data_IF_421715147427
#
_entry.id   IF_421715147427
#
_cell.length_a   1.000
_cell.length_b   1.000
_cell.length_c   1.000
_cell.angle_alpha   90.00
_cell.angle_beta   90.00
_cell.angle_gamma   90.00
#
_symmetry.space_group_name_H-M   'P 1'
#
loop_
_entity.id
_entity.type
_entity.pdbx_description
1 polymer ?
#
# COMPACT_ATOMS: atom_id res chain seq x y z
N UNK A 1 -7.22 18.46 -15.88
CA UNK A 1 -7.69 16.55 -16.00
C UNK A 1 -6.27 15.92 -15.51
N UNK A 2 -6.08 15.02 -14.94
CA UNK A 2 -5.43 13.63 -14.82
C UNK A 2 -5.03 12.84 -16.11
N UNK A 3 -4.05 12.98 -16.34
CA UNK A 3 -3.20 12.39 -17.42
C UNK A 3 -2.98 10.72 -16.89
N UNK A 4 -2.13 10.17 -15.48
CA UNK A 4 -1.67 9.44 -14.99
C UNK A 4 -2.58 9.42 -13.00
N UNK A 5 -2.79 7.95 -13.44
CA UNK A 5 -3.31 7.13 -11.92
C UNK A 5 -2.28 6.27 -11.18
N UNK A 6 -1.70 6.95 -9.71
CA UNK A 6 -0.67 6.39 -9.12
C UNK A 6 -1.10 5.19 -8.52
N UNK A 7 -1.33 3.95 -7.98
CA UNK A 7 -2.01 3.38 -6.86
C UNK A 7 -0.46 2.97 -6.23
N UNK A 8 -0.54 2.76 -4.48
CA UNK A 8 0.09 2.37 -3.80
C UNK A 8 -1.01 0.83 -3.65
N UNK A 9 -0.48 -0.59 -3.22
CA UNK A 9 -1.06 -1.71 -2.73
C UNK A 9 -1.75 -1.91 -1.62
N UNK A 10 -0.86 -2.08 -0.41
CA UNK A 10 -1.32 -2.47 0.64
C UNK A 10 -1.78 -1.59 1.74
N UNK A 11 -3.49 -1.99 1.60
CA UNK A 11 -4.38 -0.83 2.63
C UNK A 11 -5.06 -0.18 1.85
N UNK A 12 -4.69 0.01 0.52
CA UNK A 12 -5.57 0.74 -0.32
C UNK A 12 -6.62 -0.03 -1.29
N UNK A 13 -5.55 -0.92 -2.16
CA UNK A 13 -6.30 -2.19 -3.37
C UNK A 13 -6.41 -3.51 -2.43
N UNK A 14 -5.70 -3.93 -1.39
CA UNK A 14 -6.03 -5.05 -0.65
C UNK A 14 -6.30 -4.57 0.36
N UNK A 15 -6.96 -5.59 1.62
CA UNK A 15 -6.99 -5.13 2.72
C UNK A 15 -5.82 -6.51 3.43
N UNK A 16 -4.80 -6.44 2.62
CA UNK A 16 -3.70 -6.97 3.08
C UNK A 16 -3.09 -6.41 4.25
N UNK A 17 -3.30 -5.51 4.91
CA UNK A 17 -2.39 -5.35 6.67
C UNK A 17 -3.71 -6.05 7.05
N UNK A 18 -4.79 -5.95 7.60
CA UNK A 18 -5.53 -7.06 7.86
C UNK A 18 -4.83 -8.44 8.00
N UNK A 19 -4.90 -9.16 6.60
CA UNK A 19 -4.83 -10.01 6.45
C UNK A 19 -3.39 -10.37 7.39
N UNK A 20 -2.00 -10.00 7.08
CA UNK A 20 -0.93 -10.23 7.89
C UNK A 20 -1.18 -9.85 9.31
N UNK A 21 -2.05 -9.00 9.59
CA UNK A 21 -2.41 -8.88 11.48
C UNK A 21 -2.84 -10.28 11.50
N UNK A 22 -3.86 -11.04 11.17
CA UNK A 22 -4.44 -12.25 11.16
C UNK A 22 -3.47 -12.96 11.49
N UNK A 23 -2.57 -13.21 10.63
CA UNK A 23 -1.69 -14.14 10.28
C UNK A 23 -0.62 -13.99 11.55
N UNK A 24 -0.59 -12.95 11.72
CA UNK A 24 0.81 -12.83 13.17
C UNK A 24 0.14 -12.95 14.05
N UNK A 25 -0.96 -12.75 14.27
CA UNK A 25 -1.47 -13.03 15.40
C UNK A 25 -1.99 -14.28 16.06
N UNK A 26 -2.61 -15.29 14.91
CA UNK A 26 -2.38 -16.87 14.76
C UNK A 26 -1.13 -17.31 15.17
N UNK A 27 0.21 -16.72 14.61
CA UNK A 27 1.18 -17.61 14.82
C UNK A 27 1.53 -17.45 15.78
N UNK A 28 1.46 -15.93 16.69
CA UNK A 28 2.28 -15.77 17.91
C UNK A 28 1.47 -16.38 19.27
N UNK A 29 0.10 -16.35 18.85
CA UNK A 29 -0.80 -17.35 19.80
C UNK A 29 -0.52 -18.90 19.60
N UNK A 30 -0.18 -19.39 18.96
CA UNK A 30 0.51 -20.56 19.04
C UNK A 30 1.97 -20.72 19.35
N UNK A 31 3.05 -19.67 19.56
CA UNK A 31 3.89 -19.90 19.89
C UNK A 31 4.01 -19.18 21.40
N UNK A 32 2.69 -19.09 21.78
CA UNK A 32 2.74 -18.42 22.99
C UNK A 32 2.80 -16.87 23.58
N UNK A 33 3.15 -16.16 22.56
CA UNK A 33 3.44 -14.46 22.75
C UNK A 33 2.09 -13.37 22.71
N UNK A 34 2.44 -13.25 23.33
CA UNK A 34 0.75 -12.06 23.76
C UNK A 34 1.12 -10.91 22.40
N UNK A 35 0.41 -10.92 21.60
CA UNK A 35 0.15 -9.91 20.11
C UNK A 35 -1.55 -9.52 19.90
N UNK A 36 -1.55 -8.04 20.13
CA UNK A 36 -2.32 -7.05 19.98
C UNK A 36 -2.73 -6.72 18.60
N UNK A 37 -3.58 -5.78 18.12
CA UNK A 37 -3.98 -4.89 17.05
C UNK A 37 -3.20 -3.57 17.16
N UNK A 38 -3.20 -3.38 18.61
CA UNK A 38 -2.65 -1.76 19.29
C UNK A 38 -1.04 -1.93 18.61
N UNK A 39 -0.19 -3.05 19.01
CA UNK A 39 0.97 -3.31 18.55
C UNK A 39 1.41 -3.28 17.20
N UNK A 40 0.58 -4.18 16.39
CA UNK A 40 0.63 -4.29 15.06
C UNK A 40 0.62 -2.87 14.15
N UNK A 41 -0.32 -2.00 14.61
CA UNK A 41 -1.07 -0.50 14.29
C UNK A 41 0.63 0.35 14.33
N UNK A 42 1.36 -0.11 14.97
CA UNK A 42 3.12 0.94 15.52
C UNK A 42 3.62 0.46 14.56
N UNK A 43 3.76 -0.55 13.88
CA UNK A 43 4.20 -1.42 12.67
C UNK A 43 4.12 -1.01 11.47
N UNK A 44 2.82 -0.86 11.55
CA UNK A 44 2.58 -0.74 9.96
C UNK A 44 3.28 0.65 9.33
N UNK A 45 3.76 0.80 8.19
CA UNK A 45 4.37 1.77 7.17
C UNK A 45 5.21 2.12 7.97
N UNK A 46 6.36 0.96 8.75
CA UNK A 46 7.42 1.05 9.14
C UNK A 46 8.43 0.45 8.16
N UNK A 47 9.98 0.98 8.12
CA UNK A 47 10.59 -0.21 7.74
C UNK A 47 11.03 -1.74 8.84
N UNK A 48 11.04 -2.85 7.70
CA UNK A 48 11.23 -3.89 8.17
C UNK A 48 12.77 -4.04 9.84
N UNK A 49 13.64 -3.58 9.10
CA UNK A 49 14.85 -2.63 10.49
C UNK A 49 14.12 -2.34 11.49
N UNK A 50 13.39 -1.55 11.20
CA UNK A 50 12.49 -0.64 12.65
C UNK A 50 11.43 -1.89 13.26
N UNK A 51 10.75 -2.41 12.21
CA UNK A 51 9.84 -3.40 13.06
C UNK A 51 10.55 -4.81 13.59
N UNK A 52 11.68 -5.05 13.18
CA UNK A 52 12.67 -5.68 14.02
C UNK A 52 12.92 -5.26 15.40
N UNK A 53 13.43 -4.24 15.82
CA UNK A 53 13.94 -3.68 16.95
C UNK A 53 12.72 -3.40 17.65
N UNK A 54 11.35 -3.28 17.36
CA UNK A 54 9.91 -3.18 17.95
C UNK A 54 9.43 -4.72 18.37
N UNK A 55 9.82 -5.68 17.43
CA UNK A 55 9.67 -6.66 17.93
C UNK A 55 10.56 -7.45 19.00
N UNK A 56 11.85 -6.98 19.10
CA UNK A 56 12.90 -7.16 20.19
C UNK A 56 12.26 -6.43 21.45
N UNK A 57 12.37 -5.15 21.42
CA UNK A 57 11.67 -4.62 22.31
C UNK A 57 10.52 -5.03 23.25
N UNK A 58 9.49 -5.48 22.21
CA UNK A 58 8.60 -6.45 22.97
C UNK A 58 8.71 -7.25 23.72
N UNK A 59 9.10 -8.63 23.13
CA UNK A 59 9.01 -9.97 23.60
C UNK A 59 10.68 -10.66 23.73
N UNK A 60 11.40 -9.53 23.97
CA UNK A 60 13.06 -9.83 23.96
C UNK A 60 14.17 -10.23 23.16
N UNK A 61 14.93 -9.80 23.89
CA UNK A 61 16.13 -9.99 22.51
C UNK A 61 16.92 -10.96 21.65
N UNK A 62 15.57 -12.15 22.40
CA UNK A 62 16.04 -13.48 21.61
C UNK A 62 15.05 -14.01 20.65
N UNK A 63 13.69 -12.93 20.65
CA UNK A 63 13.06 -12.94 19.97
C UNK A 63 12.94 -13.53 17.94
N UNK A 64 12.78 -14.96 17.88
CA UNK A 64 13.13 -14.68 16.24
C UNK A 64 12.28 -14.23 15.48
N UNK A 65 12.21 -12.69 15.07
CA UNK A 65 11.84 -12.24 13.87
C UNK A 65 11.73 -12.51 12.67
N UNK A 66 12.96 -12.63 12.19
CA UNK A 66 13.27 -13.23 10.78
C UNK A 66 12.45 -14.13 10.46
N UNK A 67 12.80 -15.54 11.30
CA UNK A 67 12.13 -16.51 11.02
C UNK A 67 10.42 -16.58 10.83
N UNK A 68 9.74 -16.07 12.06
CA UNK A 68 8.61 -15.34 12.31
C UNK A 68 8.06 -14.75 11.28
N UNK A 69 8.77 -13.63 10.78
CA UNK A 69 8.88 -12.75 9.40
C UNK A 69 8.42 -13.41 7.99
N UNK A 70 9.39 -14.66 7.54
CA UNK A 70 9.50 -15.45 6.38
C UNK A 70 8.12 -16.50 6.81
N UNK A 71 8.10 -17.33 8.28
CA UNK A 71 7.10 -18.02 8.07
C UNK A 71 5.43 -17.28 7.81
N UNK A 72 5.33 -15.62 8.18
CA UNK A 72 4.54 -15.11 8.30
C UNK A 72 3.94 -15.04 6.63
N UNK A 73 4.99 -14.46 5.91
CA UNK A 73 4.94 -14.46 4.49
C UNK A 73 4.53 -15.62 3.76
N UNK A 74 5.05 -16.82 4.28
CA UNK A 74 4.66 -18.42 3.54
C UNK A 74 3.27 -18.51 4.02
N UNK A 75 2.31 -18.28 5.11
CA UNK A 75 1.37 -18.58 5.46
C UNK A 75 0.48 -17.16 4.21
N UNK A 76 0.59 -16.11 4.41
CA UNK A 76 0.08 -15.06 3.77
C UNK A 76 -0.08 -15.97 2.18
N UNK A 77 1.10 -16.29 1.77
CA UNK A 77 0.76 -16.89 0.47
C UNK A 77 -0.19 -17.58 -0.25
N UNK A 78 -0.05 -18.42 0.90
CA UNK A 78 -0.75 -19.73 0.95
C UNK A 78 -2.11 -19.62 1.07
N UNK A 79 -2.72 -18.40 2.15
CA UNK A 79 -4.11 -18.16 2.08
C UNK A 79 -4.27 -17.34 1.04
N UNK A 80 -4.00 -16.58 0.53
CA UNK A 80 -4.48 -15.65 -0.74
C UNK A 80 -4.59 -16.85 -1.78
N UNK A 81 -3.62 -18.13 -1.74
CA UNK A 81 -3.73 -18.96 -3.30
C UNK A 81 -4.63 -19.33 -3.05
N UNK A 82 -5.26 -19.83 -1.94
CA UNK A 82 -6.64 -21.12 -1.60
C UNK A 82 -8.00 -20.21 -1.53
N UNK A 83 -7.53 -19.06 -0.59
CA UNK A 83 -9.09 -18.19 -0.50
C UNK A 83 -9.00 -16.90 -1.59
N UNK A 84 -8.07 -16.51 -1.96
CA UNK A 84 -8.04 -15.15 -2.78
C UNK A 84 -7.63 -13.75 -2.01
N UNK A 85 -7.71 -12.98 -2.66
CA UNK A 85 -6.81 -11.60 -2.18
C UNK A 85 -8.28 -11.12 -1.38
N UNK A 86 -7.97 -10.87 -0.37
CA UNK A 86 -9.39 -9.41 0.11
C UNK A 86 -8.84 -7.70 -0.95
N UNK A 87 -9.57 -7.60 -1.49
CA UNK A 87 -9.99 -6.39 -2.48
C UNK A 87 -10.80 -5.42 -1.52
N UNK A 88 -10.27 -4.00 -1.28
CA UNK A 88 -11.04 -2.71 -1.03
C UNK A 88 -12.03 -2.25 -1.90
N UNK A 89 -13.15 -2.15 -1.42
CA UNK A 89 -14.15 -1.22 -2.16
C UNK A 89 -13.74 -0.40 -3.40
N UNK A 90 -14.40 -0.49 -4.21
CA UNK A 90 -14.66 0.15 -5.66
C UNK A 90 -13.22 -0.10 -6.25
N UNK A 91 -12.49 -0.83 -6.10
CA UNK A 91 -11.13 -1.23 -7.03
C UNK A 91 -11.15 -1.46 -7.97
N UNK A 92 -12.25 -2.00 -8.70
CA UNK A 92 -12.40 -2.48 -10.10
C UNK A 92 -13.33 -1.43 -10.62
N UNK A 93 -13.56 -0.89 -10.16
CA UNK A 93 -14.50 0.46 -10.28
C UNK A 93 -13.53 1.93 -10.91
N UNK A 94 -13.10 1.83 -9.71
CA UNK A 94 -11.65 2.99 -9.94
C UNK A 94 -10.45 2.61 -11.45
N UNK A 95 -10.47 1.60 -11.73
CA UNK A 95 -9.69 0.71 -12.73
C UNK A 95 -10.27 0.79 -13.75
N UNK A 96 -11.47 0.39 -13.81
CA UNK A 96 -12.21 0.23 -15.26
C UNK A 96 -12.47 1.79 -15.45
N UNK A 97 -12.88 3.11 -14.50
CA UNK A 97 -12.66 4.07 -15.14
C UNK A 97 -11.69 5.03 -15.48
N UNK A 98 -10.38 4.60 -15.08
CA UNK A 98 -9.37 5.29 -15.80
C UNK A 98 -8.84 5.00 -17.11
N UNK A 99 -8.98 3.41 -17.10
CA UNK A 99 -9.11 2.51 -18.18
C UNK A 99 -9.70 2.91 -19.35
N UNK A 100 -10.72 3.16 -19.00
CA UNK A 100 -12.37 3.61 -20.16
C UNK A 100 -12.24 5.17 -20.35
N UNK A 101 -11.13 5.79 -19.04
CA UNK A 101 -10.79 7.25 -19.79
C UNK A 101 -9.83 7.40 -20.26
N UNK A 102 -8.77 6.58 -20.96
CA UNK A 102 -7.43 7.13 -21.32
C UNK A 102 -6.56 7.59 -20.22
N UNK A 103 -6.63 7.07 -19.17
CA UNK A 103 -5.81 7.50 -17.95
C UNK A 103 -4.95 6.44 -17.94
N UNK A 104 -3.33 6.67 -18.12
CA UNK A 104 -2.77 5.65 -17.62
C UNK A 104 -2.26 5.02 -16.39
N UNK A 105 -2.17 4.17 -15.74
CA UNK A 105 -2.23 3.30 -14.74
C UNK A 105 -1.19 3.12 -14.46
N UNK A 106 -0.23 2.84 -12.95
CA UNK A 106 0.57 2.66 -12.50
C UNK A 106 0.47 2.25 -11.23
N UNK A 107 1.30 1.13 -10.61
CA UNK A 107 1.93 0.81 -9.29
C UNK A 107 3.04 1.31 -8.63
N UNK A 108 2.92 2.01 -7.79
CA UNK A 108 4.06 1.98 -6.66
C UNK A 108 4.01 1.77 -5.35
N UNK A 109 4.70 0.57 -4.89
CA UNK A 109 4.27 0.27 -3.46
C UNK A 109 5.80 -0.03 -2.53
N UNK A 110 5.77 -0.18 -1.74
CA UNK A 110 7.56 -0.83 -0.57
C UNK A 110 7.12 -2.30 -0.65
N UNK A 111 5.96 -3.25 -1.30
CA UNK A 111 6.09 -4.67 -1.48
C UNK A 111 7.01 -4.67 -2.88
N UNK A 112 7.68 -6.45 -2.38
CA UNK A 112 8.58 -6.83 -3.62
C UNK A 112 7.81 -7.25 -4.67
N UNK A 113 8.74 -7.00 -5.67
CA UNK A 113 8.16 -7.18 -7.07
C UNK A 113 7.05 -8.90 -7.05
N UNK A 114 7.72 -9.94 -6.60
CA UNK A 114 7.25 -11.07 -6.62
C UNK A 114 6.12 -11.41 -5.62
N UNK A 115 5.57 -10.45 -5.10
CA UNK A 115 4.69 -10.57 -4.10
C UNK A 115 3.44 -9.60 -5.01
N UNK A 116 3.86 -8.31 -5.58
CA UNK A 116 2.79 -7.51 -6.02
C UNK A 116 2.59 -8.29 -6.99
N UNK A 117 3.11 -8.60 -7.75
CA UNK A 117 2.73 -9.39 -9.49
C UNK A 117 2.05 -11.02 -9.14
N UNK A 118 2.10 -11.03 -7.76
CA UNK A 118 1.06 -12.39 -7.14
C UNK A 118 -0.01 -12.13 -6.93
N UNK A 119 -0.15 -10.66 -6.38
CA UNK A 119 -1.46 -10.23 -5.75
C UNK A 119 -1.91 -9.76 -6.96
N UNK A 120 -1.37 -8.53 -7.87
CA UNK A 120 -2.72 -8.53 -8.84
C UNK A 120 -2.78 -9.58 -9.94
N UNK A 121 -2.68 -10.64 -10.19
CA UNK A 121 -2.37 -12.05 -10.52
C UNK A 121 -3.77 -12.44 -10.11
N UNK A 122 -3.74 -12.84 -8.52
CA UNK A 122 -4.76 -13.48 -7.57
C UNK A 122 -6.16 -12.59 -8.17
N UNK A 123 -5.95 -10.81 -7.79
CA UNK A 123 -6.92 -10.25 -8.02
C UNK A 123 -7.68 -10.16 -9.57
N UNK A 124 -6.47 -10.28 -10.60
CA UNK A 124 -7.25 -10.32 -11.47
C UNK A 124 -7.34 -8.56 -12.27
N UNK A 125 -6.33 -8.42 -11.78
CA UNK A 125 -6.05 -6.66 -12.07
C UNK A 125 -4.68 -6.18 -12.71
N UNK A 126 -4.09 -7.24 -12.80
CA UNK A 126 -2.74 -6.93 -13.65
C UNK A 126 -2.59 -6.28 -15.11
N UNK A 127 -3.96 -6.70 -15.73
CA UNK A 127 -3.86 -5.85 -17.20
C UNK A 127 -4.31 -4.35 -17.28
N UNK A 128 -4.87 -4.05 -15.96
CA UNK A 128 -4.81 -2.47 -16.29
C UNK A 128 -3.74 -1.52 -15.62
N UNK A 129 -2.67 -2.20 -15.04
CA UNK A 129 -1.46 -1.60 -15.06
C UNK A 129 -0.27 -1.64 -16.20
N UNK A 130 -0.20 0.14 -16.64
CA UNK A 130 1.22 0.44 -17.61
C UNK A 130 2.35 0.49 -17.05
N UNK A 131 2.75 0.53 -16.44
CA UNK A 131 3.38 0.46 -15.00
C UNK A 131 3.70 -0.14 -13.75
N UNK A 132 4.48 -0.97 -13.31
CA UNK A 132 5.04 -1.10 -11.62
C UNK A 132 6.17 -0.88 -11.32
N UNK A 133 6.00 0.08 -9.55
CA UNK A 133 7.25 0.21 -9.16
C UNK A 133 7.14 -0.27 -8.04
N UNK A 134 8.27 -0.80 -7.48
CA UNK A 134 8.14 -2.10 -6.29
C UNK A 134 9.24 -1.46 -5.26
N UNK A 135 9.59 -2.63 -4.24
CA UNK A 135 10.39 -2.00 -3.09
C UNK A 135 11.63 -1.85 -3.86
N UNK A 136 11.93 -2.84 -4.43
CA UNK A 136 13.53 -2.78 -5.21
C UNK A 136 14.17 -2.38 -6.34
N UNK A 137 12.89 -1.26 -6.63
CA UNK A 137 12.81 -0.55 -7.49
C UNK A 137 13.34 0.77 -7.29
N UNK A 138 13.53 1.26 -6.30
CA UNK A 138 14.05 2.31 -5.47
C UNK A 138 14.72 2.43 -4.36
N UNK A 139 15.80 3.19 -4.26
CA UNK A 139 17.18 3.74 -3.66
C UNK A 139 16.05 3.61 -2.00
N UNK A 140 15.20 4.67 -1.95
CA UNK A 140 14.55 5.30 -0.97
C UNK A 140 13.17 5.26 -0.64
N UNK A 141 12.73 4.63 0.19
CA UNK A 141 11.42 4.21 0.38
C UNK A 141 10.59 5.26 0.71
N UNK A 142 8.98 5.60 0.82
CA UNK A 142 8.45 6.37 1.20
C UNK A 142 8.32 6.50 2.73
N UNK A 143 8.56 7.68 3.20
CA UNK A 143 8.06 9.42 2.76
C UNK A 143 8.72 9.30 1.47
N UNK A 144 10.20 9.31 1.62
CA UNK A 144 10.88 9.44 -0.30
C UNK A 144 10.17 9.65 -1.06
N UNK A 145 9.97 10.74 -2.28
CA UNK A 145 8.92 10.75 -2.95
C UNK A 145 9.21 9.76 -4.51
N UNK A 146 10.62 9.54 -4.12
CA UNK A 146 11.30 8.33 -5.73
C UNK A 146 10.69 7.17 -6.39
N UNK A 147 9.85 6.71 -4.99
CA UNK A 147 8.67 5.57 -6.26
C UNK A 147 7.53 6.51 -6.66
N UNK A 148 6.99 7.20 -6.60
CA UNK A 148 5.97 8.08 -7.28
C UNK A 148 6.39 8.91 -8.85
N UNK A 149 7.75 9.34 -8.16
CA UNK A 149 8.63 9.87 -9.69
C UNK A 149 8.73 9.19 -10.30
N UNK A 150 9.22 7.78 -9.97
CA UNK A 150 9.82 6.46 -11.01
C UNK A 150 8.58 6.07 -11.53
N UNK A 151 6.85 5.70 -11.01
CA UNK A 151 5.87 6.01 -11.08
C UNK A 151 5.59 6.51 -12.82
N UNK A 152 5.64 7.87 -12.30
CA UNK A 152 4.95 8.87 -13.41
C UNK A 152 6.15 8.90 -14.65
N UNK A 153 7.54 8.68 -14.43
CA UNK A 153 8.26 8.52 -15.10
C UNK A 153 8.17 7.30 -16.08
N UNK A 154 8.09 6.58 -15.80
CA UNK A 154 7.38 4.99 -16.20
C UNK A 154 6.32 4.99 -17.00
N UNK A 155 5.11 6.06 -16.43
CA UNK A 155 4.39 6.32 -17.27
C UNK A 155 4.84 7.37 -18.73
N UNK A 156 5.71 7.93 -18.52
CA UNK A 156 5.83 9.22 -19.85
C UNK A 156 5.39 10.41 -19.11
N UNK A 157 5.15 10.52 -17.85
CA UNK A 157 4.07 11.81 -17.61
C UNK A 157 4.89 13.00 -16.88
N UNK A 158 4.26 14.14 -16.60
CA UNK A 158 5.10 14.99 -15.32
C UNK A 158 3.95 14.74 -14.40
N UNK A 159 4.56 14.49 -12.72
CA UNK A 159 4.21 14.00 -11.62
C UNK A 159 3.07 14.92 -11.21
N UNK A 160 2.54 15.98 -11.90
CA UNK A 160 1.67 17.32 -11.79
C UNK A 160 0.39 17.29 -12.70
N UNK A 161 1.01 15.93 -13.48
CA UNK A 161 -0.59 15.43 -14.03
C UNK A 161 -0.96 14.33 -13.73
N UNK A 162 -0.23 13.80 -12.45
CA UNK A 162 -1.02 12.51 -12.06
C UNK A 162 -1.27 12.46 -10.61
N UNK A 163 -2.51 11.51 -10.29
CA UNK A 163 -2.95 11.71 -9.13
C UNK A 163 -1.99 10.65 -8.53
N UNK A 164 -2.19 10.34 -7.08
CA UNK A 164 -1.82 8.76 -6.23
C UNK A 164 -2.91 9.01 -5.16
N UNK A 165 -2.81 7.61 -5.32
CA UNK A 165 -4.12 6.93 -4.21
C UNK A 165 -3.34 6.31 -3.04
N UNK A 166 -3.57 6.79 -1.89
CA UNK A 166 -2.67 5.90 -0.89
C UNK A 166 -3.52 6.04 0.21
N UNK A 167 -3.45 4.95 1.24
CA UNK A 167 -3.39 4.62 2.65
C UNK A 167 -3.26 5.57 3.94
N UNK A 168 -1.96 5.74 3.17
CA UNK A 168 -0.51 6.09 4.61
C UNK A 168 -0.45 7.29 4.82
N UNK A 169 0.56 7.67 6.01
CA UNK A 169 0.76 9.28 6.14
C UNK A 169 2.01 8.85 5.36
N UNK A 170 3.07 7.69 5.72
CA UNK A 170 4.32 8.17 5.17
C UNK A 170 4.30 7.89 3.08
N UNK A 171 3.04 7.20 2.52
CA UNK A 171 2.88 7.71 1.15
C UNK A 171 2.20 8.88 0.91
N UNK A 172 1.54 9.62 1.84
CA UNK A 172 0.59 10.34 1.43
C UNK A 172 1.86 11.95 1.57
N UNK A 173 3.00 11.77 2.51
CA UNK A 173 4.15 12.62 2.11
C UNK A 173 5.21 12.44 1.52
N UNK A 174 5.11 11.12 0.82
CA UNK A 174 5.88 10.41 -0.90
C UNK A 174 5.33 11.25 -2.01
N UNK A 175 3.98 10.79 -1.62
CA UNK A 175 3.04 11.28 -3.20
C UNK A 175 3.07 13.01 -3.13
N UNK A 176 3.44 13.84 -1.95
CA UNK A 176 2.76 15.30 -2.18
C UNK A 176 4.47 15.97 -2.26
N UNK A 177 5.28 15.34 -2.35
CA UNK A 177 6.84 15.81 -2.27
C UNK A 177 7.16 15.20 -3.43
N UNK A 178 6.43 14.55 -4.35
CA UNK A 178 6.45 13.88 -5.51
C UNK A 178 5.59 15.19 -6.55
N UNK A 179 4.57 15.91 -6.12
CA UNK A 179 4.08 17.01 -6.45
C UNK A 179 2.72 16.69 -7.19
N UNK A 180 2.24 15.39 -6.86
CA UNK A 180 1.07 14.66 -7.14
C UNK A 180 -0.30 15.08 -6.39
N UNK A 181 -1.47 15.18 -7.53
CA UNK A 181 -2.94 15.27 -6.27
C UNK A 181 -2.71 14.53 -5.50
N UNK A 182 -2.76 14.04 -4.56
CA UNK A 182 -2.81 13.44 -3.30
C UNK A 182 -4.00 12.98 -3.07
N UNK A 183 -4.78 11.30 -3.23
CA UNK A 183 -6.09 11.15 -2.87
C UNK A 183 -5.78 10.02 -1.72
N UNK A 184 -6.25 9.96 -0.36
CA UNK A 184 -6.34 9.52 0.65
C UNK A 184 -7.49 8.96 1.24
N UNK A 185 -7.10 7.30 0.98
CA UNK A 185 -8.04 6.41 1.28
C UNK A 185 -8.12 5.85 2.75
N UNK A 186 -8.03 6.39 3.76
CA UNK A 186 -7.39 5.63 5.55
C UNK A 186 -8.04 4.12 5.47
N UNK A 187 -6.78 3.33 5.99
CA UNK A 187 -7.33 2.26 6.55
C UNK A 187 -7.09 2.05 8.08
N UNK A 188 -5.67 1.89 8.08
CA UNK A 188 -5.72 1.47 10.04
C UNK A 188 -5.10 2.54 10.37
N UNK A 189 -4.38 3.55 10.01
CA UNK A 189 -4.76 4.92 10.21
C UNK A 189 -5.28 6.45 9.65
N UNK A 190 -5.87 7.24 10.37
CA UNK A 190 -6.34 8.27 10.33
C UNK A 190 -5.35 9.06 9.67
N UNK A 191 -5.68 10.37 8.81
CA UNK A 191 -4.70 11.30 8.73
C UNK A 191 -4.82 12.10 9.97
N UNK A 192 -3.50 12.80 10.44
CA UNK A 192 -2.44 13.54 11.31
C UNK A 192 -3.08 14.95 11.13
N UNK A 193 -3.00 15.93 11.92
CA UNK A 193 -3.10 17.52 11.87
C UNK A 193 -1.99 17.52 10.85
N UNK A 194 -0.72 16.79 10.60
CA UNK A 194 0.75 17.52 10.25
C UNK A 194 -0.07 17.06 8.86
N UNK A 195 -0.45 15.76 8.10
CA UNK A 195 -0.73 15.67 6.68
C UNK A 195 -1.95 16.25 5.76
N UNK A 196 -2.85 16.65 7.18
CA UNK A 196 -3.96 16.93 6.32
C UNK A 196 -3.81 18.11 5.34
N UNK A 197 -3.07 19.28 5.36
CA UNK A 197 -2.79 20.26 4.57
C UNK A 197 -1.61 19.23 2.86
N UNK A 198 -1.35 18.12 3.34
CA UNK A 198 -1.46 17.34 2.24
C UNK A 198 -1.92 16.51 1.35
N UNK A 199 -2.90 16.74 1.79
CA UNK A 199 -3.92 15.72 0.88
C UNK A 199 -5.03 16.65 0.53
N UNK A 200 -5.59 16.52 -1.12
CA UNK A 200 -5.96 17.34 -1.64
C UNK A 200 -7.63 16.63 -1.83
N UNK A 201 -7.49 15.12 -1.71
CA UNK A 201 -9.21 14.78 -1.93
C UNK A 201 -8.84 13.32 -0.41
N UNK A 202 -9.64 13.42 0.49
CA UNK A 202 -9.86 12.61 1.57
C UNK A 202 -10.99 11.87 1.06
N UNK A 203 -11.21 10.35 1.31
CA UNK A 203 -11.86 9.73 0.60
C UNK A 203 -12.22 8.55 1.90
N UNK A 204 -13.62 7.79 1.25
CA UNK A 204 -13.93 6.93 2.71
C UNK A 204 -13.36 5.35 1.57
N UNK A 205 -13.56 5.46 0.78
CA UNK A 205 -13.56 4.34 -0.45
C UNK A 205 -12.99 4.57 -1.81
N UNK A 206 -12.71 3.96 -2.69
CA UNK A 206 -12.08 4.44 -4.15
C UNK A 206 -13.25 4.28 -5.02
N UNK A 207 -14.46 4.42 -4.40
CA UNK A 207 -15.99 4.76 -5.58
C UNK A 207 -15.46 6.51 -4.97
N UNK A 208 -15.69 6.83 -3.82
CA UNK A 208 -16.21 8.37 -3.74
C UNK A 208 -14.42 9.04 -4.30
N UNK A 209 -13.42 8.25 -4.33
CA UNK A 209 -12.01 8.61 -4.96
C UNK A 209 -12.68 9.17 -6.69
N UNK A 210 -13.47 8.05 -7.47
CA UNK A 210 -13.60 8.33 -8.89
C UNK A 210 -14.59 9.91 -8.71
N UNK A 211 -15.59 10.05 -8.15
CA UNK A 211 -16.89 11.18 -7.99
C UNK A 211 -15.68 12.41 -7.64
N UNK A 212 -14.46 12.54 -6.59
CA UNK A 212 -13.55 13.27 -6.46
C UNK A 212 -12.96 13.69 -7.51
N UNK A 213 -12.65 13.05 -7.90
CA UNK A 213 -11.40 13.18 -9.29
C UNK A 213 -12.00 13.88 -10.69
N UNK A 214 -13.36 13.10 -10.84
CA UNK A 214 -14.14 13.30 -11.97
C UNK A 214 -14.86 15.12 -11.43
N UNK A 215 -14.65 15.43 -10.48
CA UNK A 215 -15.26 17.07 -10.24
C UNK A 215 -14.27 17.62 -9.75
N UNK A 216 -13.32 17.46 -10.69
CA UNK A 216 -11.57 18.55 -9.87
C UNK A 216 -11.12 18.74 -11.78
#
# INVERSE_FOLDING_TARGET
MIKGAVFDMDGLMFDTERLVYENWQSMMDEYGYPYDIEFFKQTVGKRKKEVHLMYLSRFGDDFPYWQYADEGKARYVEHIKREGIPVKKGLYDILEYFKGSGVKIALATSTSRQTSELNLKIAKVSDYFDALVCGEDVKNGKPHPEVFLTAAERLGLDPRDCAAFEDSINGIKSAYAAGMTTVMVPDFLQPTDEIKPMITHLCRDLNEAIDQIRNS
#
